data_IF_293568495248
#
_entry.id   IF_293568495248
#
_cell.length_a   1.000
_cell.length_b   1.000
_cell.length_c   1.000
_cell.angle_alpha   90.00
_cell.angle_beta   90.00
_cell.angle_gamma   90.00
#
_symmetry.space_group_name_H-M   'P 1'
#
loop_
_entity.id
_entity.type
_entity.pdbx_description
1 polymer ?
#
# COMPACT_ATOMS: atom_id res chain seq x y z
N UNK A 1 50.92 -23.51 -4.58
CA UNK A 1 49.29 -23.45 -4.95
C UNK A 1 48.01 -23.72 -4.33
N UNK A 2 47.44 -22.13 -3.64
CA UNK A 2 46.46 -22.61 -3.43
C UNK A 2 45.56 -23.36 -3.78
N UNK A 3 45.27 -24.70 -3.01
CA UNK A 3 44.12 -25.41 -3.23
C UNK A 3 42.81 -25.22 -3.40
N UNK A 4 42.02 -24.65 -4.64
CA UNK A 4 40.96 -23.84 -4.61
C UNK A 4 39.71 -25.29 -5.03
N UNK A 5 40.06 -25.72 -3.79
CA UNK A 5 38.19 -26.14 -3.71
C UNK A 5 37.43 -26.13 -4.19
N UNK A 6 36.94 -27.28 -5.22
CA UNK A 6 35.94 -26.47 -5.99
C UNK A 6 34.63 -25.89 -5.37
N UNK A 7 33.88 -24.93 -5.81
CA UNK A 7 32.67 -24.05 -5.51
C UNK A 7 31.53 -25.15 -4.88
N UNK A 8 31.51 -26.22 -5.74
CA UNK A 8 30.24 -27.21 -5.47
C UNK A 8 31.06 -28.14 -4.12
N UNK A 9 32.08 -28.33 -3.83
CA UNK A 9 32.50 -28.95 -2.39
C UNK A 9 32.03 -28.42 -1.22
N UNK A 10 32.76 -26.82 -1.29
CA UNK A 10 32.22 -25.57 -0.68
C UNK A 10 31.10 -25.44 0.08
N UNK A 11 30.21 -25.53 -1.30
CA UNK A 11 28.31 -25.65 -0.93
C UNK A 11 27.80 -26.58 -0.09
N UNK A 12 28.52 -28.17 -0.41
CA UNK A 12 27.85 -29.55 -0.16
C UNK A 12 28.61 -29.67 1.51
N UNK A 13 29.40 -29.04 2.10
CA UNK A 13 30.09 -29.13 3.28
C UNK A 13 29.30 -27.94 3.97
N UNK A 14 29.45 -26.61 3.58
CA UNK A 14 28.27 -26.03 4.46
C UNK A 14 26.75 -26.16 4.07
N UNK A 15 26.07 -26.65 3.41
CA UNK A 15 25.05 -27.37 3.39
C UNK A 15 24.83 -28.54 4.37
N UNK A 16 25.40 -29.42 4.78
CA UNK A 16 25.68 -30.51 5.77
C UNK A 16 26.14 -29.80 7.35
N UNK A 17 26.78 -28.72 7.54
CA UNK A 17 26.77 -28.21 8.59
C UNK A 17 25.61 -27.23 9.00
N UNK A 18 24.72 -26.97 8.17
CA UNK A 18 23.77 -26.12 8.60
C UNK A 18 22.48 -26.37 9.56
N UNK A 19 22.52 -26.19 10.93
CA UNK A 19 21.68 -26.80 12.01
C UNK A 19 20.03 -27.01 11.30
N UNK A 20 19.38 -27.90 11.60
CA UNK A 20 17.87 -28.47 10.98
C UNK A 20 17.07 -27.21 11.98
N UNK A 21 16.54 -26.52 11.84
CA UNK A 21 15.72 -25.59 12.55
C UNK A 21 14.58 -26.65 13.19
N UNK A 22 14.84 -26.02 14.32
CA UNK A 22 13.84 -26.10 15.35
C UNK A 22 12.79 -26.84 15.54
N UNK A 23 11.51 -25.91 14.27
CA UNK A 23 10.35 -25.56 14.24
C UNK A 23 10.57 -26.15 12.51
N UNK A 24 9.61 -26.48 11.95
CA UNK A 24 9.05 -26.58 10.87
C UNK A 24 8.93 -25.34 10.11
N UNK A 25 8.97 -24.52 9.09
CA UNK A 25 9.10 -23.08 8.33
C UNK A 25 7.09 -23.17 8.58
N UNK A 26 7.16 -22.09 9.07
CA UNK A 26 5.71 -21.92 9.63
C UNK A 26 4.95 -21.59 8.34
N UNK A 27 3.19 -21.80 8.26
CA UNK A 27 2.92 -21.46 6.88
C UNK A 27 2.74 -20.34 6.57
N UNK A 28 3.11 -19.93 5.23
CA UNK A 28 2.60 -18.34 4.42
C UNK A 28 1.72 -17.89 4.86
N UNK A 29 1.56 -17.00 5.66
CA UNK A 29 0.49 -15.86 6.26
C UNK A 29 -0.13 -15.19 5.09
N UNK A 30 0.67 -15.05 3.78
CA UNK A 30 -0.08 -14.33 2.67
C UNK A 30 -1.20 -14.21 2.16
N UNK A 31 -2.16 -14.92 2.29
CA UNK A 31 -3.74 -15.61 2.28
C UNK A 31 -4.21 -14.68 3.11
N UNK A 32 -3.88 -14.03 4.97
CA UNK A 32 -4.26 -14.11 5.54
C UNK A 32 -4.77 -12.34 5.02
N UNK A 33 -6.69 -11.95 5.47
CA UNK A 33 -7.13 -10.97 5.43
C UNK A 33 -6.15 -10.41 6.54
N UNK A 34 -5.72 -10.50 7.48
CA UNK A 34 -4.42 -9.68 9.01
C UNK A 34 -3.58 -8.85 8.09
N UNK A 35 -3.82 -7.80 7.89
CA UNK A 35 -2.20 -7.73 7.22
C UNK A 35 -0.68 -7.89 8.02
N UNK A 36 -1.22 -7.39 9.41
CA UNK A 36 -0.36 -7.74 10.25
C UNK A 36 0.16 -9.02 10.49
N UNK A 37 -0.32 -10.35 9.84
CA UNK A 37 0.16 -11.30 9.98
C UNK A 37 1.26 -11.88 9.24
N UNK A 38 1.23 -11.12 8.14
CA UNK A 38 2.57 -11.05 7.37
C UNK A 38 3.83 -10.72 7.51
N UNK A 39 4.07 -11.71 7.99
CA UNK A 39 5.75 -11.54 8.32
C UNK A 39 6.92 -10.51 7.42
N UNK A 40 6.21 -10.20 6.74
CA UNK A 40 7.12 -9.23 5.71
C UNK A 40 7.54 -8.06 6.81
N UNK A 41 8.94 -7.87 6.70
CA UNK A 41 8.83 -6.68 7.57
C UNK A 41 7.99 -5.46 8.17
N UNK A 42 7.20 -5.26 9.18
CA UNK A 42 6.59 -4.24 8.99
C UNK A 42 7.65 -2.84 9.16
N UNK A 43 7.25 -2.18 7.70
CA UNK A 43 7.19 -0.69 7.88
C UNK A 43 6.34 -0.36 9.16
N UNK A 44 6.48 -0.14 10.17
CA UNK A 44 5.67 0.03 10.88
C UNK A 44 4.87 1.71 11.02
N UNK A 45 3.51 1.26 11.29
CA UNK A 45 2.39 2.44 10.94
C UNK A 45 2.87 3.43 11.41
N UNK A 46 4.01 4.18 10.07
CA UNK A 46 4.55 5.93 10.34
C UNK A 46 2.96 6.60 10.11
N UNK A 47 2.35 7.03 11.61
CA UNK A 47 1.57 8.18 11.69
C UNK A 47 0.05 7.65 10.88
N UNK A 48 -0.76 7.00 11.97
CA UNK A 48 -1.96 6.96 11.45
C UNK A 48 -2.67 8.44 11.00
N UNK A 49 -1.94 9.71 11.20
CA UNK A 49 -2.23 10.93 11.16
C UNK A 49 -2.75 11.31 9.58
N UNK A 50 -3.49 10.67 8.92
CA UNK A 50 -4.67 10.55 8.19
C UNK A 50 -5.84 10.50 8.39
N UNK A 51 -5.94 11.91 9.38
CA UNK A 51 -7.43 12.71 10.42
C UNK A 51 -8.37 12.76 10.08
N UNK A 52 -8.47 12.54 8.10
CA UNK A 52 -9.40 12.84 7.74
C UNK A 52 -10.17 11.65 6.62
N UNK A 53 -11.18 10.81 6.26
CA UNK A 53 -11.81 10.03 5.79
C UNK A 53 -12.10 9.19 6.17
N UNK A 54 -12.15 7.37 5.53
CA UNK A 54 -12.45 6.38 5.70
C UNK A 54 -10.94 5.43 5.42
N UNK A 55 -10.81 4.05 5.65
CA UNK A 55 -9.77 3.10 5.86
C UNK A 55 -9.19 3.19 4.94
N UNK A 56 -9.81 3.21 3.56
CA UNK A 56 -9.26 3.22 2.43
C UNK A 56 -7.49 3.30 1.62
N UNK A 57 -6.90 4.22 2.59
CA UNK A 57 -5.75 4.23 2.37
C UNK A 57 -4.93 3.47 3.16
N UNK A 58 -5.17 2.97 4.31
CA UNK A 58 -4.08 1.75 5.11
C UNK A 58 -4.92 0.76 5.82
N UNK A 59 -6.71 0.45 5.88
CA UNK A 59 -7.14 -0.30 6.71
C UNK A 59 -7.43 -1.09 5.49
N UNK A 60 -8.20 -2.70 6.05
CA UNK A 60 -8.70 -3.59 4.68
C UNK A 60 -9.39 -3.28 3.78
N UNK A 61 -9.46 -3.55 2.72
CA UNK A 61 -10.42 -3.60 1.55
C UNK A 61 -11.60 -4.12 1.67
N UNK A 62 -12.54 -3.38 2.56
CA UNK A 62 -13.82 -3.88 2.90
C UNK A 62 -14.58 -3.31 2.51
N UNK A 63 -14.75 -2.24 1.05
CA UNK A 63 -15.74 -1.73 0.38
C UNK A 63 -15.23 -1.74 -1.00
N UNK A 64 -16.19 -1.67 -1.88
CA UNK A 64 -15.89 -1.32 -3.36
C UNK A 64 -15.11 0.07 -4.01
N UNK A 65 -14.64 -0.33 -5.03
CA UNK A 65 -13.32 0.90 -5.20
C UNK A 65 -13.88 2.07 -5.94
N UNK A 66 -14.17 3.22 -5.21
CA UNK A 66 -13.72 4.90 -5.98
C UNK A 66 -12.80 4.87 -7.27
N UNK A 67 -12.89 4.34 -7.49
CA UNK A 67 -11.64 3.88 -8.84
C UNK A 67 -12.30 3.17 -9.92
N UNK A 68 -13.34 2.15 -9.26
CA UNK A 68 -14.19 1.62 -10.64
C UNK A 68 -15.49 2.00 -10.51
N UNK A 69 -15.98 2.30 -9.42
CA UNK A 69 -17.92 2.34 -8.89
C UNK A 69 -18.12 4.07 -8.16
N UNK A 70 -18.48 4.84 -9.02
CA UNK A 70 -18.68 6.11 -8.53
C UNK A 70 -20.12 6.01 -7.43
N UNK A 71 -19.92 6.19 -6.13
CA UNK A 71 -20.58 5.85 -4.75
C UNK A 71 -21.54 6.36 -4.75
N UNK A 72 -21.62 8.04 -5.35
CA UNK A 72 -22.75 8.78 -5.86
C UNK A 72 -23.74 8.80 -6.79
N UNK A 73 -23.24 8.28 -7.68
CA UNK A 73 -24.34 7.76 -8.91
C UNK A 73 -24.72 6.32 -8.42
N UNK A 74 -24.38 5.78 -7.32
CA UNK A 74 -24.84 4.16 -6.95
C UNK A 74 -25.73 4.24 -6.02
N UNK A 75 -25.51 5.43 -5.60
CA UNK A 75 -25.92 5.18 -3.55
C UNK A 75 -25.40 5.09 -3.06
N UNK A 76 -24.00 4.11 -2.95
CA UNK A 76 -23.41 2.92 -2.07
C UNK A 76 -22.11 3.46 -1.67
N UNK A 77 -21.82 2.94 -1.01
CA UNK A 77 -20.26 3.60 0.27
C UNK A 77 -19.12 2.98 -0.57
N UNK A 78 -18.12 3.69 -1.59
CA UNK A 78 -17.40 3.28 -2.12
C UNK A 78 -15.94 3.96 -1.01
N UNK A 79 -14.78 3.02 -1.01
CA UNK A 79 -13.31 3.12 -0.31
C UNK A 79 -12.83 4.24 -1.45
N UNK A 80 -12.22 4.89 -1.17
CA UNK A 80 -11.34 6.00 -1.35
C UNK A 80 -11.68 7.18 -2.06
N UNK A 81 -12.90 7.71 -1.72
CA UNK A 81 -13.68 8.77 -2.34
C UNK A 81 -13.48 9.68 -0.74
N UNK A 82 -13.51 10.76 -0.76
CA UNK A 82 -13.48 11.45 0.34
C UNK A 82 -12.31 11.45 1.38
N UNK A 83 -11.43 10.86 0.86
CA UNK A 83 -10.04 10.49 2.17
C UNK A 83 -8.79 11.54 1.56
N UNK A 84 -7.95 11.21 2.73
CA UNK A 84 -6.87 12.65 2.85
C UNK A 84 -6.76 14.08 2.60
N UNK A 85 -6.66 14.77 1.56
CA UNK A 85 -7.32 16.19 1.19
C UNK A 85 -7.87 16.23 0.45
N UNK A 86 -8.91 15.13 -0.09
CA UNK A 86 -10.02 15.39 -0.29
C UNK A 86 -11.21 16.27 0.59
N UNK A 87 -10.88 15.20 1.94
CA UNK A 87 -11.64 14.98 3.68
C UNK A 87 -11.22 15.97 3.75
N UNK A 88 -9.90 16.94 4.19
CA UNK A 88 -9.50 18.21 4.88
C UNK A 88 -10.26 19.06 4.02
N UNK A 89 -10.21 19.52 2.75
CA UNK A 89 -10.33 20.86 2.05
C UNK A 89 -11.68 20.91 1.20
N UNK A 90 -12.61 19.70 1.46
CA UNK A 90 -13.68 19.73 0.64
C UNK A 90 -13.73 19.83 -0.52
N UNK A 91 -13.14 18.85 -1.28
CA UNK A 91 -13.04 18.61 -2.92
C UNK A 91 -12.36 18.40 -3.76
N UNK A 92 -12.17 17.94 -4.96
CA UNK A 92 -10.69 17.52 -5.23
C UNK A 92 -9.84 18.99 -5.81
N UNK A 93 -8.17 18.68 -5.28
CA UNK A 93 -7.79 19.93 -5.88
C UNK A 93 -7.20 20.11 -7.16
N UNK A 94 -6.92 21.22 -7.72
CA UNK A 94 -7.22 21.49 -9.37
C UNK A 94 -5.41 20.64 -9.97
N UNK A 95 -4.74 20.73 -8.58
CA UNK A 95 -3.27 19.80 -9.28
C UNK A 95 -3.66 18.18 -9.54
N UNK A 96 -4.37 17.75 -8.48
CA UNK A 96 -4.95 16.21 -8.31
C UNK A 96 -5.08 15.92 -9.76
N UNK A 97 -5.75 16.67 -10.42
CA UNK A 97 -6.67 16.34 -11.94
C UNK A 97 -6.11 16.15 -13.12
N UNK A 98 -5.90 15.50 -14.42
CA UNK A 98 -5.49 15.49 -15.05
C UNK A 98 -5.08 17.08 -16.10
N UNK A 99 -4.12 17.84 -16.47
CA UNK A 99 -4.37 19.25 -16.99
C UNK A 99 -5.75 19.17 -18.01
N UNK A 100 -6.41 18.58 -18.85
CA UNK A 100 -7.41 19.13 -19.73
C UNK A 100 -8.36 18.74 -18.80
N UNK A 101 -8.72 18.69 -17.41
CA UNK A 101 -9.36 18.54 -16.58
C UNK A 101 -9.49 19.65 -15.58
N UNK A 102 -8.43 20.38 -15.52
CA UNK A 102 -8.02 21.47 -14.30
C UNK A 102 -9.62 23.12 -14.55
N UNK A 103 -9.52 23.45 -13.63
CA UNK A 103 -10.85 24.51 -13.74
C UNK A 103 -12.56 24.09 -14.15
N UNK A 104 -12.16 22.82 -14.15
CA UNK A 104 -14.07 22.82 -13.78
C UNK A 104 -14.74 22.75 -12.71
N UNK A 105 -16.03 23.28 -12.44
CA UNK A 105 -16.60 23.08 -11.57
C UNK A 105 -16.45 21.85 -10.69
N UNK A 106 -16.44 22.36 -9.38
CA UNK A 106 -16.41 21.20 -8.70
C UNK A 106 -15.01 20.95 -7.86
N UNK A 107 -13.92 21.60 -8.89
CA UNK A 107 -12.46 21.40 -8.03
C UNK A 107 -12.24 22.83 -7.63
N UNK A 108 -11.55 22.41 -6.03
CA UNK A 108 -10.75 23.36 -5.61
C UNK A 108 -9.62 24.29 -6.36
N UNK A 109 -9.98 25.22 -6.43
CA UNK A 109 -8.23 26.25 -6.79
C UNK A 109 -7.26 26.01 -6.26
N UNK A 110 -6.20 25.07 -6.45
CA UNK A 110 -5.25 24.92 -5.97
C UNK A 110 -3.96 25.52 -6.50
N UNK A 111 -3.68 25.46 -7.50
CA UNK A 111 -3.06 26.16 -8.61
C UNK A 111 -2.82 27.90 -8.62
N UNK A 112 -1.66 28.11 -8.36
CA UNK A 112 -1.61 29.95 -8.28
C UNK A 112 -1.91 30.32 -9.34
N UNK A 113 -2.18 31.68 -9.33
CA UNK A 113 -2.58 32.17 -10.97
C UNK A 113 -1.28 32.12 -11.95
N UNK A 114 -1.61 31.79 -12.50
CA UNK A 114 -0.52 31.72 -14.25
C UNK A 114 -0.14 32.88 -14.13
N UNK A 115 0.81 33.32 -14.00
CA UNK A 115 1.27 34.75 -14.12
C UNK A 115 1.97 35.05 -15.21
#
# INVERSE_FOLDING_TARGET
MSDKQSKADVIEERRRNLPLPDAPPAKSDFNSADGTATKVGSGGVSDTSFSYGNDALRGPATGESAARVDGNSYSTNVQGQGVGREALEGGIPNDAVARGSKDKDGLKQTTGKDL
#
